data_IF_150650680822
#
_entry.id   IF_150650680822
#
_cell.length_a   1.000
_cell.length_b   1.000
_cell.length_c   1.000
_cell.angle_alpha   90.00
_cell.angle_beta   90.00
_cell.angle_gamma   90.00
#
_symmetry.space_group_name_H-M   'P 1'
#
loop_
_entity.id
_entity.type
_entity.pdbx_description
1 polymer ?
#
# COMPACT_ATOMS: atom_id res chain seq x y z
N UNK A 1 -21.38 -10.47 25.93
CA UNK A 1 -20.43 -11.43 25.09
C UNK A 1 -20.72 -10.49 23.79
N UNK A 2 -19.44 -9.60 23.49
CA UNK A 2 -19.72 -9.08 22.23
C UNK A 2 -18.50 -10.44 21.30
N UNK A 3 -18.88 -10.58 20.50
CA UNK A 3 -18.37 -11.83 19.69
C UNK A 3 -17.02 -10.77 18.90
N UNK A 4 -15.98 -10.60 19.57
CA UNK A 4 -14.94 -9.75 19.12
C UNK A 4 -14.47 -9.98 17.74
N UNK A 5 -15.34 -10.44 16.76
CA UNK A 5 -14.63 -10.54 15.47
C UNK A 5 -13.63 -9.50 14.73
N UNK A 6 -12.49 -10.41 14.55
CA UNK A 6 -11.02 -9.83 14.53
C UNK A 6 -11.79 -8.53 12.77
N UNK A 7 -11.18 -7.17 13.17
CA UNK A 7 -11.42 -6.40 12.12
C UNK A 7 -11.41 -6.29 10.69
N UNK A 8 -10.23 -7.57 10.55
CA UNK A 8 -10.03 -8.20 9.21
C UNK A 8 -11.01 -8.06 8.56
N UNK A 9 -12.57 -9.01 9.37
CA UNK A 9 -13.37 -9.85 8.75
C UNK A 9 -15.02 -9.29 8.60
N UNK A 10 -14.63 -7.73 9.61
CA UNK A 10 -15.98 -6.81 9.21
C UNK A 10 -16.30 -6.12 8.06
N UNK A 11 -17.52 -5.77 8.13
CA UNK A 11 -17.99 -5.44 6.08
C UNK A 11 -18.03 -4.08 6.37
N UNK A 12 -17.55 -3.43 5.82
CA UNK A 12 -17.02 -1.63 5.37
C UNK A 12 -17.47 -1.25 4.15
N UNK A 13 -18.64 -1.99 3.62
CA UNK A 13 -19.21 -2.09 2.27
C UNK A 13 -20.11 -0.37 2.47
N UNK A 14 -19.92 0.33 0.91
CA UNK A 14 -20.66 1.40 0.53
C UNK A 14 -20.43 2.78 1.47
N UNK A 15 -19.18 2.59 2.57
CA UNK A 15 -19.18 3.79 3.33
C UNK A 15 -18.03 4.71 2.49
N UNK A 16 -18.39 6.51 2.46
CA UNK A 16 -17.05 7.50 2.14
C UNK A 16 -15.70 6.79 2.65
N UNK A 17 -15.17 7.28 1.59
CA UNK A 17 -13.16 7.34 2.62
C UNK A 17 -13.27 8.03 3.81
N UNK A 18 -14.09 8.96 4.08
CA UNK A 18 -13.88 9.73 5.75
C UNK A 18 -14.67 8.55 6.50
N UNK A 19 -15.35 7.50 6.00
CA UNK A 19 -16.56 7.39 7.25
C UNK A 19 -15.43 5.92 7.33
N UNK A 20 -14.77 5.25 6.38
CA UNK A 20 -14.51 4.36 6.15
C UNK A 20 -13.50 4.45 7.34
N UNK A 21 -12.59 5.03 7.05
CA UNK A 21 -11.52 5.36 7.73
C UNK A 21 -11.68 6.19 10.01
N UNK A 22 -13.06 6.73 9.57
CA UNK A 22 -13.63 6.84 10.87
C UNK A 22 -14.11 5.32 11.91
N UNK A 23 -14.71 4.90 10.72
CA UNK A 23 -15.00 3.72 11.19
C UNK A 23 -13.69 2.38 11.74
N UNK A 24 -13.18 2.20 10.84
CA UNK A 24 -11.65 1.51 11.00
C UNK A 24 -11.10 2.18 12.53
N UNK A 25 -10.68 3.55 12.50
CA UNK A 25 -9.79 4.21 13.54
C UNK A 25 -11.15 4.12 14.90
N UNK A 26 -11.98 3.89 15.26
CA UNK A 26 -12.90 3.77 16.34
C UNK A 26 -13.09 2.56 16.72
N UNK A 27 -12.83 1.19 15.78
CA UNK A 27 -12.90 -0.55 16.30
C UNK A 27 -12.08 -0.31 17.09
N UNK A 28 -12.40 -1.22 17.93
CA UNK A 28 -11.65 -1.89 19.74
C UNK A 28 -11.03 -3.01 19.00
N UNK A 29 -10.14 -2.74 18.21
CA UNK A 29 -8.93 -3.79 18.00
C UNK A 29 -7.48 -3.49 18.35
N UNK A 30 -6.88 -3.85 19.63
CA UNK A 30 -5.31 -3.54 20.00
C UNK A 30 -4.62 -4.13 19.38
N UNK A 31 -4.41 -4.63 17.92
CA UNK A 31 -3.29 -4.69 17.14
C UNK A 31 -3.65 -3.99 15.62
N UNK A 32 -4.79 -3.22 15.88
CA UNK A 32 -4.58 -2.09 14.59
C UNK A 32 -4.27 -0.86 14.85
N UNK A 33 -3.83 -0.32 14.16
CA UNK A 33 -3.03 1.38 14.39
C UNK A 33 -3.31 2.09 12.79
N UNK A 34 -4.35 3.26 12.76
CA UNK A 34 -4.46 4.27 12.07
C UNK A 34 -3.89 5.46 11.91
N UNK A 35 -2.84 5.75 10.88
CA UNK A 35 -2.24 6.35 10.79
C UNK A 35 -2.87 7.41 9.50
N UNK A 36 -3.15 8.73 9.57
CA UNK A 36 -3.65 9.66 8.69
C UNK A 36 -2.30 10.47 7.64
N UNK A 37 -2.22 10.29 6.68
CA UNK A 37 -1.45 10.79 6.01
C UNK A 37 -1.80 12.06 5.05
N UNK A 38 -2.11 12.94 5.75
CA UNK A 38 -2.90 14.02 5.36
C UNK A 38 -4.26 13.65 4.61
N UNK A 39 -4.96 14.72 3.25
CA UNK A 39 -6.19 14.41 2.99
C UNK A 39 -6.51 13.51 2.35
N UNK A 40 -6.02 12.63 1.50
CA UNK A 40 -5.75 11.65 0.62
C UNK A 40 -5.73 10.20 0.70
N UNK A 41 -4.49 10.05 1.67
CA UNK A 41 -3.81 9.08 2.19
C UNK A 41 -4.23 8.42 3.18
N UNK A 42 -3.64 7.30 3.74
CA UNK A 42 -3.84 6.83 5.20
C UNK A 42 -3.39 5.45 5.31
N UNK A 43 -2.05 5.36 6.34
CA UNK A 43 -1.50 3.49 6.44
C UNK A 43 -2.60 3.12 7.87
N UNK A 44 -3.09 1.83 7.72
CA UNK A 44 -3.17 0.99 8.46
C UNK A 44 -2.30 -0.20 8.77
N UNK A 45 -1.92 -0.19 9.89
CA UNK A 45 -0.90 -1.11 10.30
C UNK A 45 -1.92 -2.32 11.41
N UNK A 46 -2.04 -3.96 10.96
CA UNK A 46 -2.67 -4.97 11.56
C UNK A 46 -1.75 -5.97 11.87
N UNK A 47 -1.21 -5.78 13.16
CA UNK A 47 -0.58 -6.83 13.63
C UNK A 47 -0.81 -8.02 14.15
N UNK A 48 -0.33 -9.21 12.90
CA UNK A 48 -1.14 -10.67 13.41
C UNK A 48 -0.04 -11.65 13.29
N UNK A 49 1.51 -11.44 12.54
CA UNK A 49 2.47 -12.76 12.74
C UNK A 49 3.71 -11.98 12.48
N UNK A 50 4.34 -12.68 12.40
CA UNK A 50 5.71 -12.42 12.18
C UNK A 50 6.08 -12.00 10.60
N UNK A 51 5.38 -12.34 9.80
CA UNK A 51 5.60 -12.10 8.40
C UNK A 51 4.54 -10.96 7.83
N UNK A 52 5.00 -9.90 7.48
CA UNK A 52 4.28 -8.64 6.85
C UNK A 52 3.87 -8.25 6.01
N UNK A 53 2.85 -7.98 5.24
CA UNK A 53 2.47 -7.78 4.00
C UNK A 53 1.65 -6.35 3.90
N UNK A 54 2.77 -5.49 3.20
CA UNK A 54 2.73 -4.09 2.73
C UNK A 54 2.17 -3.98 1.49
N UNK A 55 0.46 -3.58 1.27
CA UNK A 55 0.03 -3.16 -0.08
C UNK A 55 -0.54 -1.91 -0.31
N UNK A 56 -0.92 -1.53 -1.24
CA UNK A 56 -1.26 -0.57 -1.65
C UNK A 56 -2.39 -0.49 -2.53
N UNK A 57 -3.34 0.41 -2.08
CA UNK A 57 -4.76 -0.15 -2.94
C UNK A 57 -5.49 1.63 -2.58
N UNK A 58 -6.45 1.96 -3.43
CA UNK A 58 -7.73 3.05 -3.21
C UNK A 58 -8.65 2.48 -2.86
N UNK A 59 -9.48 3.69 -2.08
CA UNK A 59 -10.52 3.28 -1.42
C UNK A 59 -11.76 3.10 -2.52
N UNK A 60 -11.90 4.07 -3.93
CA UNK A 60 -12.98 2.97 -4.93
C UNK A 60 -12.31 1.79 -5.82
N UNK A 61 -11.32 0.99 -5.73
CA UNK A 61 -11.03 0.04 -6.50
C UNK A 61 -11.70 -1.27 -5.09
N UNK A 62 -11.69 -0.86 -3.81
CA UNK A 62 -11.87 -1.85 -2.45
C UNK A 62 -13.45 -1.49 -2.71
N UNK A 63 -14.11 -0.79 -2.43
CA UNK A 63 -15.60 -0.54 -2.70
C UNK A 63 -15.96 -1.00 -3.76
N UNK A 64 -15.45 -0.91 -5.14
CA UNK A 64 -15.95 -1.57 -6.52
C UNK A 64 -16.19 -3.11 -6.63
N UNK A 65 -15.31 -3.48 -5.33
CA UNK A 65 -14.97 -5.02 -5.71
C UNK A 65 -15.81 -5.66 -4.19
N UNK A 66 -16.39 -6.95 -4.61
CA UNK A 66 -17.22 -7.88 -3.72
C UNK A 66 -16.62 -7.98 -2.27
N UNK A 67 -15.35 -7.31 -1.82
CA UNK A 67 -14.36 -8.06 -0.77
C UNK A 67 -15.53 -6.81 0.39
N UNK A 68 -16.48 -6.85 0.36
CA UNK A 68 -16.85 -5.86 1.44
C UNK A 68 -16.31 -4.75 2.07
N UNK A 69 -15.73 -4.14 1.19
CA UNK A 69 -15.22 -2.62 1.59
C UNK A 69 -13.43 -2.98 2.48
N UNK A 70 -13.20 -4.17 2.82
CA UNK A 70 -11.94 -4.42 2.61
C UNK A 70 -10.75 -4.95 1.37
N UNK A 71 -9.42 -4.12 1.70
CA UNK A 71 -8.36 -4.21 0.96
C UNK A 71 -8.20 -5.53 0.99
N UNK A 72 -7.16 -6.17 -0.28
CA UNK A 72 -6.70 -7.11 -0.37
C UNK A 72 -6.07 -7.98 0.48
N UNK A 73 -5.38 -7.13 0.78
CA UNK A 73 -4.07 -7.29 2.00
C UNK A 73 -4.78 -7.96 3.30
N UNK A 74 -5.66 -7.36 3.31
CA UNK A 74 -6.29 -8.03 5.01
C UNK A 74 -6.73 -9.50 4.77
N UNK A 75 -7.35 -9.89 3.64
CA UNK A 75 -7.97 -11.34 3.30
C UNK A 75 -6.33 -12.11 3.18
N UNK A 76 -5.53 -11.56 2.81
CA UNK A 76 -3.77 -12.47 2.34
C UNK A 76 -3.69 -12.81 3.83
N UNK A 77 -3.16 -11.46 5.20
CA UNK A 77 -2.80 -11.23 6.39
C UNK A 77 -3.70 -12.42 7.25
N UNK A 78 -4.92 -12.58 7.23
CA UNK A 78 -5.70 -13.17 8.14
C UNK A 78 -5.92 -14.49 8.00
N UNK A 79 -5.69 -15.01 6.44
CA UNK A 79 -5.48 -15.84 6.11
C UNK A 79 -4.66 -16.78 6.47
N UNK A 80 -3.51 -16.05 6.12
CA UNK A 80 -1.81 -16.80 6.37
C UNK A 80 -1.34 -16.60 7.96
N UNK A 81 -1.93 -15.65 8.45
CA UNK A 81 -1.41 -15.17 10.08
C UNK A 81 -0.53 -14.34 9.84
N UNK A 82 -0.71 -13.60 8.75
CA UNK A 82 0.60 -12.34 8.73
C UNK A 82 0.10 -10.96 9.12
N UNK A 83 1.09 -10.04 9.47
CA UNK A 83 0.92 -8.83 9.59
C UNK A 83 0.72 -8.09 8.56
N UNK A 84 -0.54 -7.13 8.52
CA UNK A 84 -0.88 -5.97 7.15
C UNK A 84 -0.49 -5.01 7.46
N UNK A 85 0.60 -4.03 6.70
CA UNK A 85 0.63 -2.76 6.65
C UNK A 85 -0.52 -2.40 4.99
N UNK A 86 -1.48 -1.43 5.20
CA UNK A 86 -2.14 -0.88 4.39
C UNK A 86 -1.92 0.32 3.74
N UNK A 87 -0.90 0.86 2.99
CA UNK A 87 -1.47 2.15 2.38
C UNK A 87 -2.38 2.28 1.59
N UNK A 88 -3.89 3.22 1.79
CA UNK A 88 -5.28 3.32 1.02
C UNK A 88 -4.40 4.84 0.32
N UNK A 89 -5.38 5.32 -0.48
CA UNK A 89 -5.83 6.48 -1.15
C UNK A 89 -6.95 6.33 -1.44
N UNK A 90 -7.89 8.15 -1.39
CA UNK A 90 -8.71 8.04 -1.15
C UNK A 90 -9.18 7.65 -2.77
N UNK A 91 -8.67 8.17 -3.75
CA UNK A 91 -8.77 7.85 -5.30
C UNK A 91 -7.46 6.96 -5.87
N UNK A 92 -7.68 6.96 -7.10
CA UNK A 92 -6.58 6.51 -7.73
C UNK A 92 -5.11 7.21 -7.19
N UNK A 93 -4.38 6.72 -6.90
CA UNK A 93 -2.84 7.60 -6.73
C UNK A 93 -1.70 6.25 -6.78
N UNK A 94 -0.54 7.56 -7.32
CA UNK A 94 1.24 6.76 -7.45
C UNK A 94 1.36 6.78 -6.12
N UNK A 95 1.18 7.52 -5.03
CA UNK A 95 1.32 7.59 -3.61
C UNK A 95 2.79 8.79 -3.84
N UNK A 96 2.87 9.64 -4.67
CA UNK A 96 3.73 10.24 -4.82
C UNK A 96 2.78 11.86 -3.93
N UNK A 97 3.40 11.86 -2.61
CA UNK A 97 2.98 12.33 -1.78
C UNK A 97 3.80 12.78 -0.46
N UNK A 98 3.97 14.10 0.22
CA UNK A 98 4.65 14.41 1.29
C UNK A 98 4.98 13.54 2.56
N UNK A 99 3.60 13.43 2.60
CA UNK A 99 2.61 12.49 3.93
C UNK A 99 3.28 10.60 4.07
N UNK A 100 3.22 10.59 2.83
CA UNK A 100 3.39 9.37 2.46
C UNK A 100 5.04 9.11 2.41
N UNK A 101 5.88 10.07 2.02
CA UNK A 101 6.93 9.96 1.76
C UNK A 101 7.84 10.18 3.45
N UNK A 102 7.16 11.03 4.08
CA UNK A 102 7.07 11.20 5.80
C UNK A 102 6.91 9.68 6.41
N UNK A 103 5.74 9.27 6.45
CA UNK A 103 5.50 8.40 7.09
C UNK A 103 6.37 6.60 6.55
N UNK A 104 7.38 6.53 5.25
CA UNK A 104 8.01 5.81 5.15
C UNK A 104 9.28 6.02 5.65
N UNK A 105 9.45 7.45 5.77
CA UNK A 105 10.82 8.18 6.56
C UNK A 105 10.68 7.06 7.90
N UNK A 106 10.01 7.22 8.41
CA UNK A 106 9.26 7.19 10.03
C UNK A 106 9.63 5.77 9.95
N UNK A 107 9.16 4.94 9.54
CA UNK A 107 9.48 3.36 8.91
C UNK A 107 10.39 3.25 9.19
N UNK A 108 11.43 3.29 8.56
CA UNK A 108 12.82 3.35 8.10
C UNK A 108 13.67 3.54 9.43
N UNK A 109 13.59 5.40 10.12
CA UNK A 109 14.27 5.75 10.98
C UNK A 109 13.54 4.55 12.40
N UNK A 110 12.58 4.19 12.55
CA UNK A 110 11.63 3.87 14.08
C UNK A 110 12.40 2.10 13.89
N UNK A 111 12.98 1.55 12.62
CA UNK A 111 13.27 0.17 12.64
C UNK A 111 11.88 -0.72 12.47
N UNK A 112 10.57 0.26 11.76
CA UNK A 112 9.59 -0.91 12.03
C UNK A 112 9.41 -2.29 11.51
N UNK A 113 9.98 -1.75 10.25
CA UNK A 113 10.33 -2.83 8.91
C UNK A 113 10.81 -4.10 9.16
N UNK A 114 11.97 -3.87 10.28
CA UNK A 114 13.00 -4.93 10.98
C UNK A 114 12.71 -5.83 11.71
N UNK A 115 11.31 -5.21 12.44
CA UNK A 115 10.42 -6.19 13.34
C UNK A 115 10.00 -7.75 12.65
N UNK A 116 10.22 -7.72 11.27
CA UNK A 116 9.34 -8.99 10.67
C UNK A 116 10.40 -9.84 10.12
N UNK A 117 9.83 -11.10 10.17
CA UNK A 117 10.95 -12.30 9.15
C UNK A 117 10.77 -12.06 7.96
N UNK A 118 9.94 -11.51 7.41
CA UNK A 118 9.61 -11.81 5.94
C UNK A 118 8.75 -10.14 5.18
N UNK A 119 9.27 -9.08 4.56
CA UNK A 119 8.55 -8.37 4.27
C UNK A 119 8.51 -8.50 2.91
N UNK A 120 6.54 -8.90 2.11
CA UNK A 120 6.31 -8.56 1.22
C UNK A 120 5.55 -6.93 0.36
N UNK A 121 6.09 -6.41 -0.40
CA UNK A 121 5.49 -5.35 -1.30
C UNK A 121 4.37 -5.77 -2.20
N UNK A 122 3.25 -5.68 -2.41
CA UNK A 122 1.99 -5.85 -3.26
C UNK A 122 1.37 -4.50 -4.10
N UNK A 123 1.30 -4.98 -4.93
CA UNK A 123 0.43 -3.70 -5.57
C UNK A 123 -0.09 -4.08 -7.26
N UNK A 124 -0.61 -3.32 -7.65
CA UNK A 124 -1.83 -3.84 -8.68
C UNK A 124 -1.91 -2.12 -9.46
N UNK A 125 -1.61 -1.84 -10.93
CA UNK A 125 -1.60 -1.01 -11.38
C UNK A 125 -0.89 0.03 -10.80
N UNK A 126 -1.64 1.62 -10.89
CA UNK A 126 -0.45 2.56 -9.88
C UNK A 126 -0.19 2.54 -8.90
N UNK A 127 -0.95 1.29 -7.77
CA UNK A 127 -0.20 0.71 -6.72
C UNK A 127 0.71 0.07 -6.78
N UNK A 128 0.83 -0.48 -8.16
CA UNK A 128 2.41 -1.43 -8.30
C UNK A 128 3.41 -0.87 -8.33
N UNK A 129 3.10 0.42 -8.84
CA UNK A 129 4.12 1.52 -9.06
C UNK A 129 4.69 1.74 -7.68
N UNK A 130 3.85 2.16 -6.69
CA UNK A 130 4.12 2.37 -5.51
C UNK A 130 4.90 1.40 -4.64
N UNK A 131 4.35 -0.16 -4.82
CA UNK A 131 4.81 -0.91 -4.05
C UNK A 131 6.45 -1.33 -4.61
N UNK A 132 6.43 -1.38 -5.75
CA UNK A 132 8.03 -1.38 -6.19
C UNK A 132 8.88 -0.08 -5.55
N UNK A 133 8.99 1.30 -5.55
CA UNK A 133 9.18 2.47 -5.32
C UNK A 133 9.50 2.42 -3.43
N UNK A 134 8.44 2.10 -3.16
CA UNK A 134 8.52 2.00 -1.45
C UNK A 134 9.16 0.77 -1.23
N UNK A 135 9.46 -0.34 -1.70
CA UNK A 135 10.51 -1.57 -1.09
C UNK A 135 11.13 -1.54 -1.09
N UNK A 136 12.14 -0.26 -1.22
CA UNK A 136 13.49 0.49 -0.64
C UNK A 136 13.67 0.26 0.51
N UNK A 137 12.91 0.86 1.40
CA UNK A 137 12.43 0.86 3.09
C UNK A 137 12.84 -0.86 3.77
N UNK A 138 12.35 -1.84 2.98
CA UNK A 138 12.47 -3.12 3.25
C UNK A 138 14.00 -4.09 2.51
N UNK A 139 15.16 -3.86 2.56
CA UNK A 139 15.92 -4.35 1.93
C UNK A 139 15.67 -5.46 2.29
N UNK A 140 15.87 -6.60 1.27
CA UNK A 140 15.38 -7.86 1.31
C UNK A 140 14.55 -8.09 1.23
N UNK A 141 13.35 -7.42 0.95
CA UNK A 141 11.82 -7.98 0.98
C UNK A 141 11.57 -8.51 -0.43
N UNK A 142 10.25 -9.33 -0.73
CA UNK A 142 10.19 -9.48 -2.03
C UNK A 142 8.96 -8.48 -2.19
N UNK A 143 8.77 -8.45 -3.55
CA UNK A 143 7.74 -7.96 -4.11
C UNK A 143 7.09 -8.73 -5.58
N UNK A 144 5.55 -8.14 -5.56
CA UNK A 144 4.80 -8.63 -6.17
C UNK A 144 4.17 -7.42 -6.91
N UNK A 145 4.46 -7.48 -8.37
CA UNK A 145 3.95 -6.51 -8.93
C UNK A 145 2.76 -6.84 -10.42
N UNK A 146 1.59 -6.54 -10.08
CA UNK A 146 0.56 -6.35 -11.16
C UNK A 146 0.25 -5.11 -11.82
N UNK A 147 0.82 -5.28 -13.27
CA UNK A 147 0.40 -4.18 -14.66
C UNK A 147 1.43 -2.82 -14.06
N UNK A 148 2.75 -3.13 -13.16
CA UNK A 148 3.15 -1.78 -13.24
C UNK A 148 3.65 -0.49 -14.44
N UNK A 149 3.88 0.51 -13.71
CA UNK A 149 4.79 1.69 -14.00
C UNK A 149 6.02 1.43 -13.49
N UNK A 150 7.08 1.85 -14.36
CA UNK A 150 8.23 2.06 -13.58
C UNK A 150 8.63 3.85 -13.20
N UNK A 151 7.76 4.31 -14.18
CA UNK A 151 7.79 5.69 -13.67
C UNK A 151 6.86 6.64 -14.50
N UNK A 152 6.79 7.67 -13.98
CA UNK A 152 5.44 8.99 -14.97
C UNK A 152 6.31 10.23 -15.61
N UNK A 153 7.64 9.95 -15.07
CA UNK A 153 9.15 11.21 -15.70
C UNK A 153 8.42 11.29 -16.98
N UNK A 154 8.69 12.42 -17.77
CA UNK A 154 8.10 12.69 -19.16
C UNK A 154 9.83 12.06 -19.50
N UNK A 155 10.54 12.61 -19.33
CA UNK A 155 11.89 11.84 -19.70
C UNK A 155 12.32 10.57 -20.34
N UNK A 156 11.58 9.61 -19.41
CA UNK A 156 11.27 8.14 -19.36
C UNK A 156 10.48 7.63 -20.03
N UNK A 157 9.33 8.18 -19.45
CA UNK A 157 7.75 7.62 -20.09
C UNK A 157 7.05 8.79 -20.57
N UNK A 158 7.50 9.66 -22.04
CA UNK A 158 6.59 10.45 -22.47
C UNK A 158 6.20 9.71 -23.56
N UNK A 159 6.19 8.50 -24.01
CA UNK A 159 5.58 7.93 -25.25
C UNK A 159 4.23 7.49 -24.31
N UNK A 160 4.00 7.18 -23.43
CA UNK A 160 2.92 6.57 -22.69
C UNK A 160 1.99 7.54 -22.14
N UNK A 161 1.00 7.79 -23.18
CA UNK A 161 -0.22 8.52 -23.00
C UNK A 161 -1.27 8.39 -21.88
N UNK A 162 -1.33 7.17 -21.67
CA UNK A 162 -2.51 7.00 -20.74
C UNK A 162 -2.86 8.02 -19.32
N UNK A 163 -1.40 8.44 -18.89
CA UNK A 163 -1.46 8.85 -17.33
C UNK A 163 -1.11 10.52 -17.73
N UNK A 164 -1.50 11.41 -18.96
CA UNK A 164 -0.53 12.44 -19.19
C UNK A 164 -1.16 13.54 -17.38
N UNK A 165 -2.26 13.36 -16.77
CA UNK A 165 -2.90 14.18 -16.01
C UNK A 165 -1.84 14.12 -15.05
N UNK A 166 -1.51 12.68 -14.34
CA UNK A 166 -0.97 12.31 -13.33
C UNK A 166 0.87 12.49 -13.44
N UNK A 167 1.56 12.62 -14.86
CA UNK A 167 2.77 13.54 -14.90
C UNK A 167 3.06 14.57 -14.44
N UNK A 168 1.44 15.72 -13.86
CA UNK A 168 1.71 16.76 -12.92
C UNK A 168 2.28 16.60 -11.94
N UNK A 169 2.18 15.07 -11.16
CA UNK A 169 2.81 15.11 -9.87
C UNK A 169 4.50 14.72 -10.11
N UNK A 170 5.71 15.14 -8.95
CA UNK A 170 7.06 15.02 -9.08
C UNK A 170 7.28 13.37 -9.20
N UNK A 171 8.10 13.00 -10.57
CA UNK A 171 8.44 11.84 -10.26
C UNK A 171 9.80 11.46 -10.69
N UNK A 172 10.89 12.94 -10.80
CA UNK A 172 12.22 13.40 -10.58
C UNK A 172 12.98 13.37 -9.48
N UNK A 173 12.42 13.26 -8.33
CA UNK A 173 12.58 13.24 -7.12
C UNK A 173 13.06 11.91 -6.49
N UNK A 174 12.99 11.46 -4.90
CA UNK A 174 13.23 10.05 -4.46
C UNK A 174 11.71 9.49 -4.59
N UNK A 175 12.21 8.13 -4.54
CA UNK A 175 10.86 7.29 -5.24
C UNK A 175 10.58 7.35 -6.73
N UNK A 176 11.26 8.40 -7.28
CA UNK A 176 10.71 8.50 -8.88
C UNK A 176 10.88 7.42 -9.60
N UNK A 177 11.87 6.77 -10.07
CA UNK A 177 12.22 5.81 -10.58
C UNK A 177 12.12 3.94 -10.17
N UNK A 178 11.03 3.81 -10.17
CA UNK A 178 10.64 2.48 -9.27
C UNK A 178 11.93 0.98 -9.71
N UNK A 179 12.42 0.58 -10.83
CA UNK A 179 13.28 -0.24 -10.59
C UNK A 179 14.47 -0.12 -10.35
N UNK A 180 14.86 1.68 -10.10
CA UNK A 180 16.20 1.42 -9.25
C UNK A 180 15.87 0.64 -7.77
N UNK A 181 14.58 1.31 -6.96
CA UNK A 181 14.44 0.87 -5.79
C UNK A 181 14.27 -0.73 -5.97
N UNK A 182 13.94 -1.16 -6.41
CA UNK A 182 13.78 -2.61 -6.32
C UNK A 182 15.33 -3.39 -6.27
N UNK A 183 16.39 -2.41 -6.64
CA UNK A 183 17.76 -3.63 -6.73
C UNK A 183 18.14 -3.56 -5.06
N UNK A 184 17.60 -3.22 -3.99
CA UNK A 184 17.53 -4.02 -2.38
C UNK A 184 16.32 -4.87 -2.47
N UNK A 185 15.43 -5.59 -3.15
CA UNK A 185 14.45 -6.87 -2.78
C UNK A 185 15.23 -7.74 -3.23
N UNK A 186 15.39 -9.08 -2.10
CA UNK A 186 15.83 -10.30 -2.78
C UNK A 186 15.25 -10.52 -3.79
N UNK A 187 13.69 -10.52 -4.65
CA UNK A 187 13.00 -10.96 -5.59
C UNK A 187 11.75 -9.99 -5.83
N UNK A 188 11.48 -9.92 -6.86
CA UNK A 188 10.69 -8.93 -8.07
C UNK A 188 9.75 -9.97 -9.09
N UNK A 189 8.66 -10.16 -8.09
CA UNK A 189 8.14 -11.08 -9.42
C UNK A 189 7.10 -10.05 -10.08
N UNK A 190 7.05 -9.61 -11.56
CA UNK A 190 6.33 -9.02 -12.05
C UNK A 190 4.85 -9.93 -13.21
N UNK A 191 3.74 -9.74 -12.75
CA UNK A 191 2.91 -10.02 -14.10
C UNK A 191 2.36 -8.80 -15.23
N UNK A 192 2.59 -8.82 -15.73
CA UNK A 192 1.99 -7.92 -17.19
C UNK A 192 1.49 -8.71 -18.03
N UNK A 193 0.55 -8.31 -19.19
CA UNK A 193 0.05 -8.85 -19.94
C UNK A 193 0.90 -8.47 -21.43
N UNK A 194 1.32 -9.25 -22.39
CA UNK A 194 2.43 -9.38 -23.48
C UNK A 194 1.94 -8.13 -24.01
#
# INVERSE_FOLDING_TARGET
MRDTGSMLQENFSDLSFDEWLETINTYEDENCTVDFLGPDHAAIMHEGGKNLIVHFENHLDINANWREGRPLGWQLASKEEWSSLSLISRERSWFRDPYVYAYFDRLIDDGILDNFEKVVFYGKDAAAYAAAAYSVSAPMCRVLLISPQATLDPARAGWDNRFVKQRRQDFTSRFGYAPVMLASAEAATIICDP
#
